data_IF_827042323637
#
_entry.id   IF_827042323637
#
_cell.length_a   1.000
_cell.length_b   1.000
_cell.length_c   1.000
_cell.angle_alpha   90.00
_cell.angle_beta   90.00
_cell.angle_gamma   90.00
#
_symmetry.space_group_name_H-M   'P 1'
#
loop_
_entity.id
_entity.type
_entity.pdbx_description
1 polymer ?
#
# COMPACT_ATOMS: atom_id res chain seq x y z
N UNK A 1 -19.50 -13.53 -13.38
CA UNK A 1 -20.30 -13.30 -13.45
C UNK A 1 -20.33 -12.78 -11.81
N UNK A 2 -20.50 -12.05 -11.39
CA UNK A 2 -21.33 -11.01 -10.44
C UNK A 2 -21.87 -10.19 -10.27
N UNK A 3 -23.13 -11.17 -9.07
CA UNK A 3 -24.23 -9.91 -8.74
C UNK A 3 -23.81 -9.28 -7.10
N UNK A 4 -24.35 -7.53 -7.90
CA UNK A 4 -23.86 -6.78 -7.14
C UNK A 4 -24.67 -6.74 -5.55
N UNK A 5 -23.85 -6.42 -4.78
CA UNK A 5 -23.99 -6.48 -3.14
C UNK A 5 -24.36 -5.05 -2.84
N UNK A 6 -23.26 -4.13 -2.89
CA UNK A 6 -23.32 -2.90 -2.48
C UNK A 6 -22.60 -2.51 -3.59
N UNK A 7 -23.20 -1.17 -4.32
CA UNK A 7 -22.15 -0.12 -5.02
C UNK A 7 -21.54 0.92 -4.08
N UNK A 8 -20.37 1.24 -3.94
CA UNK A 8 -19.42 2.09 -3.06
C UNK A 8 -19.25 2.98 -4.06
N UNK A 9 -18.96 3.16 -5.42
CA UNK A 9 -19.34 4.44 -6.62
C UNK A 9 -19.19 3.91 -7.58
N UNK A 10 -18.90 4.83 -8.77
CA UNK A 10 -18.88 4.29 -10.21
C UNK A 10 -17.76 3.61 -10.86
N UNK A 11 -16.54 3.42 -10.14
CA UNK A 11 -15.89 2.08 -10.30
C UNK A 11 -15.62 1.30 -9.19
N UNK A 12 -16.48 1.29 -8.29
CA UNK A 12 -16.29 -0.01 -7.27
C UNK A 12 -17.53 -0.26 -6.70
N UNK A 13 -17.70 -1.62 -6.91
CA UNK A 13 -18.69 -2.43 -5.92
C UNK A 13 -18.32 -3.50 -5.30
N UNK A 14 -19.37 -3.91 -4.06
CA UNK A 14 -19.43 -4.92 -4.03
C UNK A 14 -20.39 -6.09 -4.40
N UNK A 15 -19.40 -6.86 -4.72
CA UNK A 15 -20.73 -8.37 -5.64
C UNK A 15 -20.46 -9.53 -4.71
N UNK A 16 -21.23 -10.76 -5.30
CA UNK A 16 -21.13 -12.27 -4.84
C UNK A 16 -20.69 -13.00 -6.55
N UNK A 17 -19.32 -13.50 -6.35
CA UNK A 17 -19.14 -14.20 -7.77
C UNK A 17 -20.13 -15.43 -7.67
N UNK A 18 -20.99 -16.01 -8.83
CA UNK A 18 -21.64 -16.91 -9.12
C UNK A 18 -20.93 -18.32 -8.45
N UNK A 19 -19.54 -18.45 -9.05
CA UNK A 19 -19.02 -19.91 -9.37
C UNK A 19 -19.05 -20.62 -8.08
N UNK A 20 -18.77 -19.31 -7.02
CA UNK A 20 -18.10 -20.34 -5.92
C UNK A 20 -18.79 -19.39 -4.53
N UNK A 21 -19.65 -18.24 -4.52
CA UNK A 21 -20.66 -17.15 -3.62
C UNK A 21 -19.83 -16.26 -2.63
N UNK A 22 -18.07 -16.30 -3.40
CA UNK A 22 -17.39 -15.76 -2.57
C UNK A 22 -17.93 -14.03 -3.04
N UNK A 23 -17.85 -13.28 -1.62
CA UNK A 23 -17.77 -12.03 -1.60
C UNK A 23 -16.32 -10.99 -1.86
N UNK A 24 -16.37 -10.21 -3.41
CA UNK A 24 -15.37 -9.75 -3.74
C UNK A 24 -16.12 -8.42 -3.53
N UNK A 25 -14.91 -7.63 -3.81
CA UNK A 25 -14.47 -6.11 -4.22
C UNK A 25 -13.98 -6.33 -5.96
N UNK A 26 -14.88 -5.04 -6.43
CA UNK A 26 -14.71 -5.64 -8.02
C UNK A 26 -14.27 -3.71 -8.44
N UNK A 27 -13.37 -3.64 -8.83
CA UNK A 27 -13.04 -2.62 -9.48
C UNK A 27 -12.45 -2.08 -10.97
N UNK A 28 -13.03 -0.84 -11.58
CA UNK A 28 -12.71 -0.65 -12.82
C UNK A 28 -12.97 0.33 -13.25
N UNK A 29 -12.66 1.53 -14.49
CA UNK A 29 -13.87 2.38 -14.92
C UNK A 29 -14.57 2.43 -15.18
N UNK A 30 -15.94 2.88 -14.72
CA UNK A 30 -17.17 3.20 -14.47
C UNK A 30 -17.63 2.10 -14.50
N UNK A 31 -17.31 1.03 -14.80
CA UNK A 31 -17.93 -0.25 -13.82
C UNK A 31 -19.37 -0.20 -13.04
N UNK A 32 -19.36 0.52 -12.12
CA UNK A 32 -20.83 0.75 -11.17
C UNK A 32 -21.26 1.71 -11.70
N UNK A 33 -21.07 2.02 -13.10
CA UNK A 33 -22.22 3.42 -13.07
C UNK A 33 -23.19 3.43 -13.62
N UNK A 34 -24.29 3.75 -12.94
CA UNK A 34 -25.89 3.40 -13.48
C UNK A 34 -26.65 1.91 -12.71
N UNK A 35 -25.85 1.24 -12.16
CA UNK A 35 -25.51 -0.13 -11.77
C UNK A 35 -26.71 -0.32 -10.13
N UNK A 36 -27.24 -1.20 -10.22
CA UNK A 36 -28.16 -1.34 -8.63
C UNK A 36 -27.76 -2.75 -8.34
N UNK A 37 -28.16 -2.82 -7.00
CA UNK A 37 -28.02 -3.22 -6.22
C UNK A 37 -29.10 -4.80 -6.54
N UNK A 38 -29.09 -6.34 -6.35
CA UNK A 38 -29.46 -7.31 -7.40
C UNK A 38 -29.31 -7.52 -8.33
N UNK A 39 -28.29 -6.39 -9.57
CA UNK A 39 -28.37 -6.54 -10.64
C UNK A 39 -26.83 -7.70 -10.85
N UNK A 40 -27.03 -8.47 -12.05
CA UNK A 40 -25.62 -9.65 -12.61
C UNK A 40 -24.53 -8.67 -13.34
N UNK A 41 -23.84 -8.99 -13.05
CA UNK A 41 -22.96 -7.93 -14.24
C UNK A 41 -21.80 -9.26 -14.85
N UNK A 42 -21.36 -9.60 -15.83
CA UNK A 42 -20.17 -10.18 -16.55
C UNK A 42 -18.87 -8.94 -16.26
N UNK A 43 -17.63 -8.63 -15.35
CA UNK A 43 -16.58 -7.97 -15.43
C UNK A 43 -15.65 -8.36 -17.14
N UNK A 44 -15.21 -7.12 -17.26
CA UNK A 44 -13.77 -7.72 -17.95
C UNK A 44 -12.81 -8.14 -17.83
N UNK A 45 -11.88 -8.17 -18.85
CA UNK A 45 -10.35 -8.52 -18.19
C UNK A 45 -9.49 -7.32 -17.21
N UNK A 46 -10.02 -5.96 -17.68
CA UNK A 46 -9.57 -4.82 -17.47
C UNK A 46 -10.10 -4.61 -15.70
N UNK A 47 -11.04 -5.64 -15.18
CA UNK A 47 -11.38 -5.09 -13.94
C UNK A 47 -10.27 -5.74 -13.16
N UNK A 48 -10.37 -5.63 -12.01
CA UNK A 48 -9.67 -6.53 -10.77
C UNK A 48 -10.71 -6.35 -9.85
N UNK A 49 -10.39 -7.39 -9.55
CA UNK A 49 -10.89 -8.42 -8.40
C UNK A 49 -10.42 -8.78 -7.29
N UNK A 50 -11.07 -8.48 -5.90
CA UNK A 50 -10.21 -9.01 -4.95
C UNK A 50 -11.36 -9.50 -3.54
N UNK A 51 -11.09 -10.94 -2.93
CA UNK A 51 -11.67 -11.58 -2.72
C UNK A 51 -11.87 -11.14 -1.48
N UNK A 52 -12.63 -10.86 -0.53
CA UNK A 52 -12.87 -10.05 0.99
C UNK A 52 -12.86 -11.12 2.45
N UNK A 53 -12.44 -12.57 2.00
CA UNK A 53 -12.36 -13.42 2.65
C UNK A 53 -10.71 -13.67 3.97
N UNK A 54 -10.18 -12.72 2.71
CA UNK A 54 -8.40 -12.50 3.56
C UNK A 54 -8.30 -11.68 4.62
N UNK A 55 -7.31 -12.21 5.97
CA UNK A 55 -7.44 -11.68 6.72
C UNK A 55 -6.28 -10.61 6.74
N UNK A 56 -6.05 -9.52 7.36
CA UNK A 56 -4.98 -8.67 7.12
C UNK A 56 -4.42 -8.19 8.59
N UNK A 57 -3.82 -7.68 8.76
CA UNK A 57 -3.00 -7.68 10.02
C UNK A 57 -3.95 -6.36 11.33
N UNK A 58 -4.96 -5.89 10.04
CA UNK A 58 -5.67 -4.92 10.88
C UNK A 58 -7.72 -5.29 10.83
N UNK A 59 -7.81 -6.68 10.67
CA UNK A 59 -8.87 -7.38 10.73
C UNK A 59 -9.07 -7.89 9.46
N UNK A 60 -10.58 -8.10 9.01
CA UNK A 60 -11.00 -8.86 7.58
C UNK A 60 -10.72 -7.46 6.79
N UNK A 61 -10.66 -8.02 5.09
CA UNK A 61 -10.71 -7.09 4.32
C UNK A 61 -12.02 -6.41 4.03
N UNK A 62 -13.53 -7.33 4.11
CA UNK A 62 -14.41 -6.93 4.48
C UNK A 62 -14.72 -5.51 5.37
N UNK A 63 -13.99 -5.48 6.90
CA UNK A 63 -14.08 -4.69 7.61
C UNK A 63 -12.99 -3.28 7.29
N UNK A 64 -12.15 -3.45 6.70
CA UNK A 64 -11.66 -2.62 5.77
C UNK A 64 -12.24 -1.51 5.27
N UNK A 65 -13.52 -1.94 3.88
CA UNK A 65 -13.66 -1.77 2.95
C UNK A 65 -14.86 -0.93 3.98
N UNK A 66 -15.50 -1.15 5.06
CA UNK A 66 -16.66 -0.68 5.65
C UNK A 66 -16.01 0.79 5.98
N UNK A 67 -15.13 0.84 6.47
CA UNK A 67 -14.41 2.39 6.90
C UNK A 67 -13.26 3.44 6.22
N UNK A 68 -13.13 2.95 4.76
CA UNK A 68 -12.43 3.10 3.87
C UNK A 68 -12.92 3.43 3.26
N UNK A 69 -12.98 5.22 2.78
CA UNK A 69 -13.42 5.74 1.53
C UNK A 69 -13.13 4.87 0.24
N UNK A 70 -13.84 5.27 -0.18
CA UNK A 70 -13.72 4.15 -2.03
C UNK A 70 -13.24 4.68 -2.86
N UNK A 71 -12.46 6.20 -2.78
CA UNK A 71 -11.69 6.94 -3.21
C UNK A 71 -10.06 6.44 -3.06
N UNK A 72 -9.94 5.62 -1.37
CA UNK A 72 -8.74 5.30 -1.17
C UNK A 72 -8.33 4.20 -1.55
N UNK A 73 -9.69 3.02 -1.71
CA UNK A 73 -9.14 1.99 -2.32
C UNK A 73 -8.85 1.77 -4.22
N UNK A 74 -9.34 2.90 -4.63
CA UNK A 74 -8.81 3.29 -6.08
C UNK A 74 -7.52 3.97 -5.90
N UNK A 75 -7.25 4.76 -4.99
CA UNK A 75 -5.43 5.17 -5.09
C UNK A 75 -4.66 4.25 -4.72
N UNK A 76 -4.85 3.22 -3.40
CA UNK A 76 -4.49 1.75 -3.56
C UNK A 76 -4.05 1.16 -4.70
N UNK A 77 -4.66 1.07 -5.10
CA UNK A 77 -5.45 0.13 -7.01
C UNK A 77 -4.43 0.94 -7.85
N UNK A 78 -4.49 1.86 -8.00
CA UNK A 78 -3.30 2.76 -8.83
C UNK A 78 -1.74 2.58 -8.58
N UNK A 79 -1.68 2.94 -7.09
CA UNK A 79 -0.16 2.72 -6.80
C UNK A 79 0.19 1.50 -6.66
N UNK A 80 -0.67 0.00 -6.55
CA UNK A 80 0.20 -1.29 -7.02
C UNK A 80 0.36 -1.06 -8.37
N UNK A 81 -0.73 -0.68 -9.19
CA UNK A 81 -0.20 -1.00 -10.71
C UNK A 81 0.86 -0.50 -11.31
N UNK A 82 1.37 0.78 -10.85
CA UNK A 82 2.55 1.39 -10.74
C UNK A 82 3.56 0.21 -10.35
N UNK A 83 3.43 -0.52 -9.04
CA UNK A 83 4.00 -1.10 -8.48
C UNK A 83 4.77 -2.49 -9.44
N UNK A 84 3.11 -2.97 -9.73
CA UNK A 84 3.30 -4.27 -10.99
C UNK A 84 4.24 -4.16 -11.95
N UNK A 85 3.98 -2.71 -12.85
CA UNK A 85 4.57 -2.28 -14.15
C UNK A 85 6.10 -2.52 -13.69
N UNK A 86 6.29 -2.15 -12.42
CA UNK A 86 8.00 -2.01 -12.22
C UNK A 86 8.50 -3.39 -11.83
N UNK A 87 7.72 -4.34 -11.02
CA UNK A 87 8.33 -5.16 -10.58
C UNK A 87 7.69 -6.43 -11.19
N UNK A 88 6.58 -6.37 -12.31
CA UNK A 88 5.82 -7.51 -11.93
C UNK A 88 4.73 -7.90 -11.41
N UNK A 89 4.91 -9.34 -11.09
CA UNK A 89 3.41 -10.03 -10.41
C UNK A 89 3.75 -9.91 -8.87
N UNK A 90 2.97 -9.33 -8.23
CA UNK A 90 3.28 -8.57 -7.06
C UNK A 90 1.82 -9.32 -6.08
N UNK A 91 1.53 -9.42 -4.87
CA UNK A 91 0.43 -9.50 -3.89
C UNK A 91 -0.34 -8.42 -3.50
N UNK A 92 -1.53 -8.52 -4.40
CA UNK A 92 -2.58 -7.62 -4.30
C UNK A 92 -3.74 -7.54 -3.58
N UNK A 93 -3.25 -8.28 -2.38
CA UNK A 93 -4.28 -8.62 -1.19
C UNK A 93 -3.77 -7.16 -0.35
N UNK A 94 -2.78 -6.70 -0.98
CA UNK A 94 -1.97 -5.43 0.04
C UNK A 94 -2.98 -4.11 0.16
N UNK A 95 -3.75 -4.33 -1.19
CA UNK A 95 -4.62 -3.36 -1.46
C UNK A 95 -5.46 -2.34 -0.18
N UNK A 96 -5.95 -3.58 0.62
CA UNK A 96 -6.90 -3.31 1.92
C UNK A 96 -5.65 -2.36 3.24
N UNK A 97 -4.59 -3.12 3.62
CA UNK A 97 -3.85 -2.79 4.28
C UNK A 97 -3.33 -0.83 3.95
N UNK A 98 -2.92 -0.75 2.45
CA UNK A 98 -2.39 0.26 1.88
C UNK A 98 -3.77 1.65 1.74
N UNK A 99 -5.16 0.86 1.62
CA UNK A 99 -6.44 1.64 1.60
C UNK A 99 -6.09 1.99 2.93
N UNK A 100 -6.91 1.37 3.53
CA UNK A 100 -6.49 1.62 5.31
C UNK A 100 -5.45 2.54 5.65
N UNK A 101 -4.11 2.77 5.61
CA UNK A 101 -3.15 3.23 5.76
C UNK A 101 -3.17 4.77 4.91
N UNK A 102 -4.11 4.55 3.76
CA UNK A 102 -3.86 6.22 3.04
C UNK A 102 -5.58 6.60 3.84
N UNK A 103 -6.25 6.20 3.94
CA UNK A 103 -7.09 7.03 4.50
C UNK A 103 -7.11 7.37 5.98
N UNK A 104 -6.16 7.06 6.73
CA UNK A 104 -5.30 7.24 7.61
C UNK A 104 -4.35 8.53 7.70
N UNK A 105 -3.65 8.54 6.64
CA UNK A 105 -3.13 9.75 6.29
C UNK A 105 -3.77 10.77 5.95
N UNK A 106 -4.72 10.35 5.24
CA UNK A 106 -5.39 11.86 4.80
C UNK A 106 -6.31 12.10 5.66
N UNK A 107 -6.64 11.42 6.97
CA UNK A 107 -7.60 12.22 7.96
C UNK A 107 -6.21 13.41 9.05
N UNK A 108 -5.26 12.24 9.29
CA UNK A 108 -4.54 12.99 9.67
C UNK A 108 -3.90 14.21 9.04
N UNK A 109 -3.73 14.81 8.28
CA UNK A 109 -3.37 15.87 7.51
C UNK A 109 -4.53 16.68 7.50
N UNK A 110 -5.48 16.23 7.03
CA UNK A 110 -6.78 17.14 7.40
C UNK A 110 -7.10 18.06 8.53
N UNK A 111 -6.65 16.91 9.47
CA UNK A 111 -6.65 17.46 10.97
C UNK A 111 -5.24 18.12 11.30
N UNK A 112 -4.12 18.30 10.56
CA UNK A 112 -3.10 18.98 10.82
C UNK A 112 -2.53 18.45 12.04
N UNK A 113 -2.47 16.87 11.37
CA UNK A 113 -1.74 15.95 12.52
C UNK A 113 -0.18 15.54 11.66
N UNK A 114 0.82 16.11 11.80
CA UNK A 114 1.79 15.07 10.95
C UNK A 114 2.57 14.14 11.71
N UNK A 115 3.03 13.31 10.84
CA UNK A 115 3.69 11.69 11.73
C UNK A 115 5.14 11.99 11.22
N UNK A 116 6.12 11.45 12.46
CA UNK A 116 7.29 11.85 12.28
C UNK A 116 7.74 10.27 12.19
N UNK A 117 8.79 9.27 10.98
CA UNK A 117 8.91 8.10 11.28
C UNK A 117 10.46 8.82 11.09
N UNK A 118 11.12 8.06 12.29
CA UNK A 118 12.63 8.00 12.49
C UNK A 118 13.42 7.17 11.08
N UNK A 119 12.70 6.36 10.77
CA UNK A 119 13.52 5.44 10.05
C UNK A 119 13.08 5.69 8.08
N UNK A 120 12.66 6.71 8.07
CA UNK A 120 12.65 7.33 7.07
C UNK A 120 13.98 7.27 5.86
N UNK A 121 14.81 7.85 6.33
CA UNK A 121 15.76 7.46 5.71
C UNK A 121 16.65 6.30 5.22
N UNK A 122 16.39 5.42 6.17
CA UNK A 122 16.73 4.00 6.36
C UNK A 122 15.57 3.19 5.07
N UNK A 123 14.29 3.45 5.34
CA UNK A 123 13.28 3.29 4.62
C UNK A 123 13.75 3.31 2.84
N UNK A 124 14.21 4.79 2.62
CA UNK A 124 14.59 5.14 1.31
C UNK A 124 15.76 4.56 0.97
N UNK A 125 16.76 4.02 2.01
CA UNK A 125 17.81 3.44 1.10
C UNK A 125 17.74 2.18 0.78
N UNK A 126 17.24 1.06 1.93
CA UNK A 126 16.85 -0.36 1.75
C UNK A 126 15.87 -0.68 0.90
N UNK A 127 14.54 0.07 0.55
CA UNK A 127 13.68 0.10 -0.29
C UNK A 127 13.89 1.20 -1.45
N UNK A 128 14.61 1.41 -1.94
CA UNK A 128 15.02 2.52 -3.01
C UNK A 128 14.35 2.40 -4.15
N UNK A 129 13.92 1.62 -4.55
CA UNK A 129 12.97 1.12 -5.77
C UNK A 129 11.50 1.07 -5.24
N UNK A 130 10.79 0.76 -4.00
CA UNK A 130 9.78 0.58 -4.27
C UNK A 130 9.21 2.08 -3.02
N UNK A 131 10.34 2.45 -2.99
CA UNK A 131 10.35 4.16 -2.63
C UNK A 131 9.88 5.31 -3.77
N UNK A 132 10.97 5.04 -5.11
CA UNK A 132 10.44 5.55 -6.55
C UNK A 132 8.89 5.81 -6.65
N UNK A 133 9.19 3.65 -6.43
CA UNK A 133 7.41 3.86 -6.98
C UNK A 133 5.99 4.04 -6.46
N UNK A 134 6.68 4.41 -4.58
CA UNK A 134 5.68 5.10 -3.84
C UNK A 134 5.56 6.92 -4.02
N UNK A 135 6.57 7.02 -4.33
CA UNK A 135 6.53 8.76 -4.82
C UNK A 135 4.80 9.08 -6.06
N UNK A 136 4.67 8.01 -6.79
CA UNK A 136 3.25 8.03 -7.44
C UNK A 136 2.37 8.82 -6.50
N UNK A 137 2.22 8.40 -5.31
CA UNK A 137 1.53 8.89 -4.37
C UNK A 137 1.26 10.36 -4.25
N UNK A 138 2.20 10.94 -4.33
CA UNK A 138 1.98 12.15 -4.18
C UNK A 138 1.49 12.88 -4.90
N UNK A 139 1.57 12.86 -6.47
CA UNK A 139 1.04 13.66 -7.44
C UNK A 139 -0.61 13.10 -7.01
N UNK A 140 -1.17 11.38 -7.28
CA UNK A 140 -2.00 10.79 -6.80
C UNK A 140 -3.09 11.69 -5.65
N UNK A 141 -2.66 11.70 -4.57
CA UNK A 141 -3.23 12.49 -3.96
C UNK A 141 -2.95 13.83 -3.67
N UNK A 142 -2.65 14.73 -3.98
CA UNK A 142 -2.65 16.25 -4.36
C UNK A 142 -4.06 16.41 -5.62
N UNK A 143 -3.96 15.55 -7.02
CA UNK A 143 -5.18 15.45 -7.72
C UNK A 143 -6.44 15.06 -7.49
N UNK A 144 -6.38 14.06 -6.65
CA UNK A 144 -7.92 13.39 -6.41
C UNK A 144 -8.33 13.91 -4.88
N UNK A 145 -7.99 14.00 -3.87
CA UNK A 145 -7.98 14.17 -2.76
C UNK A 145 -7.65 15.72 -2.05
N UNK A 146 -6.90 16.80 -2.83
CA UNK A 146 -6.56 17.82 -2.94
C UNK A 146 -5.68 17.51 -1.12
N UNK A 147 -4.70 16.54 -0.89
CA UNK A 147 -3.83 16.27 -0.01
C UNK A 147 -2.51 16.28 -0.44
N UNK A 148 -1.40 16.78 0.55
CA UNK A 148 -0.08 16.74 -0.10
C UNK A 148 0.59 16.03 0.90
N UNK A 149 1.41 14.79 0.98
CA UNK A 149 1.76 14.02 1.66
C UNK A 149 3.51 13.80 1.87
N UNK A 150 3.91 13.95 3.04
CA UNK A 150 5.37 14.45 3.04
C UNK A 150 5.89 13.02 2.97
N UNK A 151 7.33 13.16 3.12
CA UNK A 151 8.79 11.84 3.05
C UNK A 151 8.11 10.73 4.10
N UNK A 152 7.53 10.91 5.02
CA UNK A 152 7.71 9.82 6.24
C UNK A 152 6.26 9.35 5.50
N UNK A 153 5.18 10.10 5.12
CA UNK A 153 3.85 9.05 4.36
C UNK A 153 4.28 8.07 3.19
N UNK A 154 5.14 8.60 2.36
CA UNK A 154 6.20 8.08 1.13
C UNK A 154 6.84 6.79 1.71
N UNK A 155 7.53 6.94 2.54
CA UNK A 155 8.13 5.89 3.43
C UNK A 155 7.34 4.49 4.00
N UNK A 156 6.20 4.56 4.38
CA UNK A 156 5.25 3.76 4.98
C UNK A 156 4.64 3.34 3.50
N UNK A 157 4.24 4.17 2.55
CA UNK A 157 3.65 3.42 1.63
C UNK A 157 4.58 2.61 0.79
N UNK A 158 6.37 3.20 0.82
CA UNK A 158 7.24 2.26 0.27
C UNK A 158 7.14 1.08 0.80
N UNK A 159 6.90 0.96 2.18
CA UNK A 159 6.86 -0.37 2.75
C UNK A 159 5.72 -1.65 2.53
N UNK A 160 4.55 -0.54 1.91
CA UNK A 160 2.99 -1.16 1.46
C UNK A 160 4.08 -2.32 0.19
N UNK A 161 4.70 -1.02 -0.41
CA UNK A 161 4.50 -1.71 -1.97
C UNK A 161 6.06 -2.93 -2.12
N UNK A 162 7.03 -2.69 -0.69
CA UNK A 162 7.32 -3.85 -0.70
C UNK A 162 7.16 -4.91 -0.04
N UNK A 163 6.10 -4.85 0.94
CA UNK A 163 5.17 -6.04 1.34
C UNK A 163 4.90 -6.95 0.25
N UNK A 164 4.04 -6.40 -0.53
CA UNK A 164 3.71 -6.73 -2.33
C UNK A 164 4.20 -7.44 -2.98
N UNK A 165 5.76 -6.75 -3.24
CA UNK A 165 6.82 -7.53 -3.36
C UNK A 165 7.24 -9.06 -3.04
N UNK A 166 7.40 -9.03 -1.89
CA UNK A 166 7.79 -9.95 -1.12
C UNK A 166 6.83 -11.43 -0.59
N UNK A 167 5.47 -11.09 -0.69
CA UNK A 167 4.65 -11.43 0.28
C UNK A 167 4.28 -11.78 1.36
N UNK A 168 4.77 -10.51 2.14
CA UNK A 168 4.98 -11.00 3.46
C UNK A 168 4.01 -9.74 4.35
N UNK A 169 4.25 -9.50 5.41
CA UNK A 169 3.70 -8.30 6.21
C UNK A 169 4.46 -7.20 6.04
N UNK A 170 3.40 -5.70 6.11
CA UNK A 170 3.75 -4.66 6.73
C UNK A 170 4.90 -4.56 7.84
N UNK A 171 4.76 -5.25 8.85
CA UNK A 171 4.68 -4.75 10.26
C UNK A 171 6.29 -5.77 9.77
N UNK A 172 6.71 -6.94 9.46
CA UNK A 172 8.13 -7.63 9.11
C UNK A 172 9.10 -6.63 8.04
N UNK A 173 8.56 -5.78 7.71
CA UNK A 173 9.53 -4.85 6.43
C UNK A 173 9.71 -3.47 7.52
N UNK A 174 8.78 -3.24 8.36
CA UNK A 174 9.32 -2.11 9.24
C UNK A 174 9.93 -2.71 10.34
N UNK A 175 9.81 -4.13 10.58
CA UNK A 175 10.92 -4.77 11.75
C UNK A 175 12.49 -5.09 11.12
N UNK A 176 12.45 -5.25 9.93
CA UNK A 176 14.20 -5.27 9.45
C UNK A 176 14.37 -3.92 9.06
N UNK A 177 13.84 -2.65 8.84
CA UNK A 177 14.57 -1.43 8.43
C UNK A 177 14.80 -1.07 10.46
N UNK A 178 13.69 -1.65 10.90
CA UNK A 178 14.66 -1.18 12.70
C UNK A 178 15.56 -2.45 13.29
N UNK A 179 15.33 -3.43 12.95
CA UNK A 179 16.88 -4.19 13.18
C UNK A 179 18.28 -4.03 12.64
N UNK A 180 18.12 -3.28 11.02
CA UNK A 180 19.21 -3.05 10.62
C UNK A 180 19.44 -1.55 11.18
N UNK A 181 19.32 -0.59 11.18
CA UNK A 181 19.34 0.79 12.21
C UNK A 181 20.24 0.53 13.63
N UNK A 182 19.47 -0.58 14.00
CA UNK A 182 19.96 -1.06 15.39
C UNK A 182 21.21 -1.59 15.49
N UNK A 183 21.33 -1.97 14.65
CA UNK A 183 22.66 -2.80 14.34
C UNK A 183 23.74 -1.66 13.58
N UNK A 184 23.93 -1.11 13.21
CA UNK A 184 24.59 0.49 12.41
C UNK A 184 24.64 1.28 13.65
N UNK A 185 23.72 1.75 14.42
CA UNK A 185 23.91 2.14 15.96
C UNK A 185 24.74 1.89 16.72
N UNK A 186 24.57 0.19 16.83
CA UNK A 186 25.55 -0.61 18.07
C UNK A 186 27.46 -0.32 17.11
N UNK A 187 27.35 -0.96 15.96
CA UNK A 187 28.81 -0.11 15.39
C UNK A 187 29.27 0.81 15.84
N UNK A 188 28.38 1.73 15.56
CA UNK A 188 28.71 3.52 15.89
C UNK A 188 29.03 3.73 17.00
N UNK A 189 28.40 3.32 18.64
CA UNK A 189 28.83 3.15 19.57
C UNK A 189 29.76 2.82 19.86
N UNK A 190 30.15 1.22 19.78
CA UNK A 190 31.90 0.55 19.76
C UNK A 190 32.74 1.31 18.81
N UNK A 191 32.72 1.59 17.62
CA UNK A 191 34.03 2.06 17.01
C UNK A 191 34.08 3.43 17.23
N UNK A 192 33.14 4.25 17.74
CA UNK A 192 33.04 5.75 17.45
C UNK A 192 32.93 6.52 17.22
N UNK A 193 32.24 6.62 15.70
CA UNK A 193 32.60 6.28 14.52
C UNK A 193 31.27 6.64 13.68
N UNK A 194 30.51 7.80 13.97
CA UNK A 194 29.53 7.92 12.43
C UNK A 194 29.48 7.64 11.55
N UNK A 195 28.78 6.24 11.12
CA UNK A 195 28.28 6.23 9.74
C UNK A 195 27.42 7.35 8.75
N UNK A 196 27.85 7.87 7.92
CA UNK A 196 27.50 8.48 7.10
C UNK A 196 25.99 7.48 6.00
N UNK A 197 24.91 7.48 6.22
CA UNK A 197 23.98 6.93 5.73
C UNK A 197 23.57 7.30 4.08
N UNK A 198 24.16 8.11 3.95
CA UNK A 198 24.66 8.67 2.40
C UNK A 198 25.67 8.20 1.91
N UNK A 199 26.74 7.56 2.04
CA UNK A 199 28.26 6.95 1.60
C UNK A 199 27.28 5.74 0.85
N UNK A 200 28.34 5.52 -0.31
CA UNK A 200 28.29 4.46 -0.98
C UNK A 200 28.68 3.02 -0.04
N UNK A 201 29.53 3.26 0.96
CA UNK A 201 30.05 2.22 1.91
C UNK A 201 29.23 1.69 2.37
N UNK A 202 27.91 2.72 3.08
CA UNK A 202 26.45 2.75 3.86
C UNK A 202 25.13 1.98 2.76
N UNK A 203 25.08 2.12 1.48
CA UNK A 203 24.51 1.88 0.49
C UNK A 203 24.56 0.19 0.12
N UNK A 204 26.08 -0.16 0.20
CA UNK A 204 26.73 -1.43 -0.15
C UNK A 204 26.32 -2.04 0.91
N UNK A 205 26.20 -1.89 2.10
CA UNK A 205 26.05 -2.94 3.32
C UNK A 205 24.90 -3.00 3.21
N UNK A 206 24.16 -2.01 3.13
CA UNK A 206 22.53 -2.22 3.48
C UNK A 206 22.02 -3.38 2.13
N UNK A 207 22.38 -3.17 1.04
CA UNK A 207 22.30 -4.39 -0.45
C UNK A 207 22.55 -5.62 0.19
N UNK A 208 23.96 -5.51 1.12
CA UNK A 208 24.22 -7.17 1.96
C UNK A 208 23.55 -7.50 2.52
N UNK A 209 23.00 -6.35 3.45
CA UNK A 209 21.89 -7.06 4.58
C UNK A 209 20.78 -7.40 4.21
N UNK A 210 19.84 -7.20 3.03
CA UNK A 210 18.75 -6.92 2.18
C UNK A 210 19.07 -8.30 1.37
N UNK A 211 20.12 -8.82 1.51
CA UNK A 211 19.84 -9.91 0.40
C UNK A 211 20.83 -11.52 1.29
N UNK A 212 21.14 -11.26 2.26
CA UNK A 212 21.53 -12.20 3.50
C UNK A 212 20.21 -13.16 3.95
#
# INVERSE_FOLDING_TARGET
>A
MYRIVKVLNHNTFIGIRSKDKCKCLIMGKGIAFGRKVSESISVGEDAKVYTLTELTERGSAEEIIRSVPPECLELAGEILDHAEKVFGQIDRSILFPMADHLAFAVQRIRNQEQISNPLTEDIRILFHQEYKVAKCAEQLLRERLHVEIDEHEIGYIALHVHAAIEDQKVSQAMQLTRAVRDCISLVEKQTGTTIDVMSLSYNRLMNHIRYM
#
